data_IF_021237668864
#
_entry.id   IF_021237668864
#
_cell.length_a   1.000
_cell.length_b   1.000
_cell.length_c   1.000
_cell.angle_alpha   90.00
_cell.angle_beta   90.00
_cell.angle_gamma   90.00
#
_symmetry.space_group_name_H-M   'P 1'
#
loop_
_entity.id
_entity.type
_entity.pdbx_description
1 polymer ?
#
# COMPACT_ATOMS: atom_id res chain seq x y z
N UNK A 1 -1.20 8.44 7.40
CA UNK A 1 -0.45 7.63 9.05
C UNK A 1 -1.11 6.52 9.21
N UNK A 2 -0.78 5.16 9.25
CA UNK A 2 -1.23 4.08 9.64
C UNK A 2 -0.89 4.06 10.99
N UNK A 3 -1.81 4.45 12.17
CA UNK A 3 -1.11 4.17 13.15
C UNK A 3 -0.90 2.66 13.85
N UNK A 4 0.32 2.35 14.33
CA UNK A 4 0.56 1.45 14.67
C UNK A 4 0.30 0.32 15.79
N UNK A 5 -0.58 -0.42 15.44
CA UNK A 5 -0.97 -1.61 16.32
C UNK A 5 -1.31 -2.38 14.94
N UNK A 6 -1.08 -3.09 14.13
CA UNK A 6 -1.55 -3.81 12.65
C UNK A 6 -0.30 -4.86 12.82
N UNK A 7 -0.60 -5.99 12.59
CA UNK A 7 0.44 -6.93 12.30
C UNK A 7 1.40 -6.87 10.74
N UNK A 8 2.91 -6.51 10.61
CA UNK A 8 3.61 -6.23 9.84
C UNK A 8 3.05 -6.11 8.08
N UNK A 9 2.79 -7.86 8.05
CA UNK A 9 1.57 -8.43 6.79
C UNK A 9 0.32 -7.41 6.61
N UNK A 10 -0.52 -7.09 7.33
CA UNK A 10 -1.47 -6.23 7.05
C UNK A 10 -0.78 -4.40 6.75
N UNK A 11 0.07 -4.03 7.10
CA UNK A 11 0.42 -2.88 6.37
C UNK A 11 1.39 -3.52 5.31
N UNK A 12 2.42 -4.23 5.30
CA UNK A 12 2.54 -4.52 3.97
C UNK A 12 1.54 -5.06 2.72
N UNK A 13 0.84 -5.61 2.89
CA UNK A 13 -0.38 -5.39 2.31
C UNK A 13 -1.47 -4.58 1.84
N UNK A 14 -1.27 -3.35 2.80
CA UNK A 14 -2.07 -2.15 2.01
C UNK A 14 -1.42 -1.38 1.98
N UNK A 15 -0.20 -1.08 2.01
CA UNK A 15 0.96 -0.52 1.05
C UNK A 15 0.98 -0.42 -0.21
N UNK A 16 1.18 -2.10 -0.27
CA UNK A 16 1.54 -2.63 -2.17
C UNK A 16 0.10 -3.29 -2.71
N UNK A 17 -0.78 -2.86 -1.94
CA UNK A 17 -2.26 -2.83 -2.38
C UNK A 17 -2.52 -1.69 -3.05
N UNK A 18 -2.50 -0.40 -2.23
CA UNK A 18 -2.35 0.87 -2.63
C UNK A 18 -1.17 1.40 -3.76
N UNK A 19 0.54 0.85 -3.69
CA UNK A 19 0.97 1.21 -5.05
C UNK A 19 0.96 0.15 -6.32
N UNK A 20 -0.01 -0.64 -6.35
CA UNK A 20 -0.20 -1.58 -7.41
C UNK A 20 -0.61 -0.81 -8.96
N UNK A 21 -0.91 0.84 -8.73
CA UNK A 21 -0.68 1.49 -9.69
C UNK A 21 0.56 2.32 -9.92
N UNK A 22 0.84 2.36 -8.85
CA UNK A 22 1.96 3.19 -8.95
C UNK A 22 3.54 3.17 -9.95
N UNK A 23 3.60 3.72 -10.52
CA UNK A 23 4.84 3.93 -11.45
C UNK A 23 6.23 3.98 -10.81
N UNK A 24 6.27 4.09 -9.21
CA UNK A 24 7.74 4.52 -8.79
C UNK A 24 8.46 2.46 -8.57
N UNK A 25 9.68 2.57 -8.23
CA UNK A 25 10.47 1.69 -7.93
C UNK A 25 10.28 1.15 -6.36
N UNK A 26 9.77 2.19 -5.74
CA UNK A 26 9.39 1.68 -4.51
C UNK A 26 8.11 1.22 -4.44
N UNK A 27 6.98 1.61 -4.98
CA UNK A 27 5.62 0.81 -5.17
C UNK A 27 6.01 -0.48 -5.31
N UNK A 28 6.89 -0.86 -6.25
CA UNK A 28 6.76 -2.50 -7.12
C UNK A 28 7.55 -3.06 -5.79
N UNK A 29 8.65 -2.51 -5.62
CA UNK A 29 9.23 -3.47 -4.42
C UNK A 29 7.93 -3.72 -3.10
N UNK A 30 6.89 -2.96 -2.65
CA UNK A 30 6.47 -3.37 -1.94
C UNK A 30 5.28 -4.39 -2.46
N UNK A 31 5.30 -4.49 -3.68
CA UNK A 31 4.16 -5.63 -4.38
C UNK A 31 4.98 -6.78 -4.48
N UNK A 32 6.10 -7.12 -5.01
CA UNK A 32 6.68 -8.24 -5.02
C UNK A 32 7.12 -8.52 -3.64
N UNK A 33 7.52 -7.88 -2.53
CA UNK A 33 7.33 -8.34 -1.44
C UNK A 33 6.02 -8.90 -0.67
N UNK A 34 4.30 -8.14 -0.76
CA UNK A 34 3.77 -8.85 -0.62
C UNK A 34 3.14 -10.28 -1.11
N UNK A 35 3.84 -10.06 -2.62
CA UNK A 35 3.79 -11.25 -3.38
C UNK A 35 4.83 -12.66 -3.02
N UNK A 36 6.20 -12.30 -2.63
CA UNK A 36 6.68 -13.31 -1.65
C UNK A 36 6.53 -13.95 -0.65
N UNK A 37 5.53 -13.13 0.06
CA UNK A 37 4.83 -13.42 1.43
C UNK A 37 3.61 -14.12 1.19
N UNK A 38 3.19 -14.57 0.22
CA UNK A 38 1.88 -14.93 -0.29
C UNK A 38 0.43 -13.99 0.08
N UNK A 39 0.94 -12.71 0.53
CA UNK A 39 -0.08 -11.79 0.81
C UNK A 39 -1.21 -11.51 -0.19
N UNK A 40 -2.42 -11.89 0.09
CA UNK A 40 -3.27 -11.06 -0.97
C UNK A 40 -3.49 -9.78 -1.04
N UNK A 41 -3.45 -8.86 -2.45
CA UNK A 41 -3.10 -7.61 -2.78
C UNK A 41 -4.60 -7.43 -3.10
N UNK A 42 -5.10 -5.87 -2.99
CA UNK A 42 -6.50 -5.68 -3.30
C UNK A 42 -6.44 -4.25 -4.33
N UNK A 43 -6.87 -4.80 -5.62
CA UNK A 43 -7.16 -3.21 -6.35
C UNK A 43 -7.53 -1.83 -5.43
N UNK A 44 -6.80 -0.88 -5.48
CA UNK A 44 -7.39 0.22 -4.71
C UNK A 44 -8.49 0.80 -5.52
N UNK A 45 -9.77 1.09 -4.52
CA UNK A 45 -10.79 1.74 -5.20
C UNK A 45 -11.00 3.21 -5.98
N UNK A 46 -10.16 3.98 -4.91
CA UNK A 46 -9.95 5.52 -4.86
C UNK A 46 -8.35 5.57 -4.13
N UNK A 47 -7.83 6.51 -5.73
CA UNK A 47 -6.30 6.95 -5.27
C UNK A 47 -6.44 8.42 -6.05
N UNK A 48 -6.13 9.19 -5.35
CA UNK A 48 -5.98 10.51 -5.40
C UNK A 48 -3.99 10.73 -5.72
N UNK A 49 -3.83 11.28 -7.25
CA UNK A 49 -2.88 11.55 -7.96
C UNK A 49 -1.73 12.34 -6.98
N UNK A 50 -1.72 13.35 -5.41
CA UNK A 50 -1.07 13.30 -4.47
C UNK A 50 -0.24 11.94 -4.23
N UNK A 51 0.07 12.02 -4.73
CA UNK A 51 1.01 9.91 -4.34
C UNK A 51 1.48 9.51 -3.46
N UNK A 52 0.27 8.69 -3.46
CA UNK A 52 0.58 7.64 -2.15
C UNK A 52 -0.22 7.56 -1.24
N UNK A 53 -1.73 8.15 -1.34
CA UNK A 53 -3.36 8.20 -0.73
C UNK A 53 -4.55 7.82 -1.40
N UNK A 54 -5.12 6.49 -0.36
CA UNK A 54 -6.50 6.10 -0.92
C UNK A 54 -6.95 5.19 -0.14
N UNK A 55 -7.50 4.67 -0.64
CA UNK A 55 -8.93 3.33 -0.15
C UNK A 55 -8.21 1.99 -0.40
N UNK A 56 -8.13 1.15 0.64
CA UNK A 56 -7.65 -0.59 0.18
C UNK A 56 -8.68 -1.13 1.03
N UNK A 57 -9.36 -1.94 0.32
CA UNK A 57 -10.12 -2.94 1.44
C UNK A 57 -11.02 -1.63 2.41
N UNK A 58 -11.85 -0.99 1.92
CA UNK A 58 -12.54 0.32 2.86
C UNK A 58 -11.80 0.47 3.85
N UNK A 59 -10.52 0.82 4.24
CA UNK A 59 -8.94 1.57 4.96
C UNK A 59 -8.50 2.61 4.01
N UNK A 60 -8.62 4.10 4.64
CA UNK A 60 -7.59 4.67 4.00
C UNK A 60 -6.16 4.60 4.20
N UNK A 61 -5.62 4.43 3.10
CA UNK A 61 -3.97 4.22 3.34
C UNK A 61 -2.93 5.19 3.06
N UNK A 62 -2.02 5.57 3.86
CA UNK A 62 -1.36 6.74 3.14
C UNK A 62 0.22 6.54 3.23
N UNK A 63 0.84 6.28 2.20
CA UNK A 63 2.35 5.97 2.11
C UNK A 63 2.88 7.74 1.57
N UNK A 64 3.84 7.53 1.93
CA UNK A 64 4.62 8.98 1.93
C UNK A 64 6.24 9.13 2.27
N UNK A 65 7.24 9.30 1.42
CA UNK A 65 8.43 9.66 2.31
C UNK A 65 8.11 11.01 3.56
N UNK A 66 9.19 10.80 4.37
CA UNK A 66 8.72 12.22 4.89
C UNK A 66 9.95 12.77 4.39
N UNK A 67 9.90 14.44 4.39
CA UNK A 67 10.44 15.21 3.87
C UNK A 67 11.93 15.13 4.64
#
# INVERSE_FOLDING_TARGET
HIEGSEHPNRILRLAASLDQASGHVVGRALVDEAHRRGLGVSRPSEVTETAGSGIVDGVRVGVGGDA
#
